data_IF_796928171734
#
_entry.id   IF_796928171734
#
_cell.length_a   1.000
_cell.length_b   1.000
_cell.length_c   1.000
_cell.angle_alpha   90.00
_cell.angle_beta   90.00
_cell.angle_gamma   90.00
#
_symmetry.space_group_name_H-M   'P 1'
#
loop_
_entity.id
_entity.type
_entity.pdbx_description
1 polymer ?
#
# COMPACT_ATOMS: atom_id res chain seq x y z
N UNK A 1 65.59 -24.30 -5.88
CA UNK A 1 64.64 -24.57 -4.51
C UNK A 1 65.35 -23.22 -3.28
N UNK A 2 64.71 -23.29 -2.75
CA UNK A 2 65.01 -22.53 -1.16
C UNK A 2 65.34 -20.58 -1.88
N UNK A 3 64.34 -19.86 -1.28
CA UNK A 3 63.81 -20.00 -0.34
C UNK A 3 63.86 -18.59 0.62
N UNK A 4 63.54 -17.20 0.19
CA UNK A 4 62.95 -16.42 1.43
C UNK A 4 62.67 -15.13 0.98
N UNK A 5 61.03 -14.72 1.02
CA UNK A 5 60.20 -13.69 1.66
C UNK A 5 60.66 -12.15 1.12
N UNK A 6 60.26 -11.79 -0.09
CA UNK A 6 59.81 -10.41 0.12
C UNK A 6 59.11 -9.83 1.29
N UNK A 7 59.21 -8.56 2.36
CA UNK A 7 59.07 -8.28 3.44
C UNK A 7 58.02 -7.05 2.86
N UNK A 8 56.82 -7.18 3.00
CA UNK A 8 55.62 -6.26 2.60
C UNK A 8 55.94 -4.77 2.93
N UNK A 9 56.34 -4.02 1.87
CA UNK A 9 56.45 -2.35 2.56
C UNK A 9 55.02 -1.73 3.08
N UNK A 10 54.31 -1.60 4.11
CA UNK A 10 53.17 -0.94 4.48
C UNK A 10 53.83 0.63 4.13
N UNK A 11 52.85 0.67 3.05
CA UNK A 11 52.98 2.75 2.60
C UNK A 11 51.52 3.00 3.38
N UNK A 12 51.83 3.91 4.69
CA UNK A 12 51.01 4.68 5.15
C UNK A 12 50.78 5.77 4.43
N UNK A 13 50.08 6.51 4.10
CA UNK A 13 49.28 7.30 3.46
C UNK A 13 48.26 8.04 4.06
N UNK A 14 48.43 8.90 5.30
CA UNK A 14 47.09 9.20 5.72
C UNK A 14 46.87 10.60 4.92
N UNK A 15 45.47 11.11 5.15
CA UNK A 15 44.13 12.06 4.86
C UNK A 15 43.78 12.50 3.55
N UNK A 16 42.72 12.49 3.78
CA UNK A 16 41.94 13.02 3.01
C UNK A 16 42.01 13.67 1.51
N UNK A 17 41.58 13.64 0.75
CA UNK A 17 40.73 15.04 -0.62
C UNK A 17 39.58 14.38 -1.00
N UNK A 18 38.44 14.46 -1.06
CA UNK A 18 37.08 14.57 -1.92
C UNK A 18 37.13 14.09 -3.40
N UNK A 19 36.46 13.28 -3.75
CA UNK A 19 35.93 13.36 -5.05
C UNK A 19 35.00 11.80 -4.42
N UNK A 20 33.51 13.35 -5.23
CA UNK A 20 33.13 13.37 -5.70
C UNK A 20 31.00 12.78 -5.98
N UNK A 21 30.23 13.62 -6.02
CA UNK A 21 29.11 12.79 -6.08
C UNK A 21 28.54 11.07 -6.44
N UNK A 22 28.46 10.24 -5.33
CA UNK A 22 27.95 8.92 -6.01
C UNK A 22 27.67 8.01 -4.82
N UNK A 23 27.40 8.55 -3.40
CA UNK A 23 26.97 7.27 -2.55
C UNK A 23 25.64 7.29 -2.04
N UNK A 24 24.68 7.04 -3.32
CA UNK A 24 22.79 6.83 -2.79
C UNK A 24 22.61 4.82 -3.54
N UNK A 25 23.86 4.95 -3.93
CA UNK A 25 23.58 3.31 -4.68
C UNK A 25 24.34 2.07 -4.05
N UNK A 26 23.60 1.89 -2.49
CA UNK A 26 24.19 0.59 -1.84
C UNK A 26 23.01 -0.45 -1.01
N UNK A 27 21.48 0.16 -2.02
CA UNK A 27 20.74 -1.05 -1.41
C UNK A 27 20.07 -1.40 -2.78
N UNK A 28 20.44 -2.14 -3.39
CA UNK A 28 19.62 -3.13 -4.51
C UNK A 28 20.37 -4.03 -4.95
N UNK A 29 20.88 -5.37 -4.21
CA UNK A 29 21.68 -6.24 -5.02
C UNK A 29 21.05 -7.66 -4.35
N UNK A 30 20.02 -7.72 -4.80
CA UNK A 30 18.60 -9.20 -4.45
C UNK A 30 17.81 -9.60 -5.82
N UNK A 31 18.10 -8.97 -6.72
CA UNK A 31 17.55 -9.28 -8.20
C UNK A 31 18.19 -9.90 -9.05
N UNK A 32 18.95 -11.64 -9.20
CA UNK A 32 19.31 -12.38 -10.48
C UNK A 32 18.06 -11.80 -11.69
N UNK A 33 19.49 -11.98 -12.71
CA UNK A 33 18.60 -11.41 -13.83
C UNK A 33 18.29 -13.20 -14.43
N UNK A 34 16.39 -13.01 -14.37
CA UNK A 34 15.94 -14.05 -15.04
C UNK A 34 15.77 -13.87 -16.50
N UNK A 35 15.97 -14.84 -17.15
CA UNK A 35 16.49 -15.13 -18.51
C UNK A 35 14.76 -14.72 -19.16
N UNK A 36 15.20 -13.67 -20.26
CA UNK A 36 14.08 -13.29 -20.81
C UNK A 36 13.06 -14.21 -21.37
N UNK A 37 11.58 -14.79 -20.80
CA UNK A 37 10.62 -14.88 -21.10
C UNK A 37 10.25 -13.64 -22.00
N UNK A 38 9.37 -13.66 -23.04
CA UNK A 38 8.71 -13.22 -23.72
C UNK A 38 7.22 -13.09 -22.61
N UNK A 39 7.56 -11.38 -21.84
CA UNK A 39 6.04 -11.31 -21.11
C UNK A 39 4.95 -10.56 -22.08
N UNK A 40 4.38 -11.18 -22.51
CA UNK A 40 3.16 -10.82 -22.61
C UNK A 40 2.46 -9.69 -21.58
N UNK A 41 2.58 -8.27 -22.03
CA UNK A 41 2.17 -7.60 -20.74
C UNK A 41 1.32 -7.49 -20.88
N UNK A 42 -0.25 -8.24 -20.41
CA UNK A 42 -1.52 -8.03 -20.21
C UNK A 42 -1.53 -6.78 -19.55
N UNK A 43 -2.35 -5.99 -19.96
CA UNK A 43 -2.64 -4.99 -19.57
C UNK A 43 -3.66 -4.90 -18.55
N UNK A 44 -4.31 -4.74 -17.27
CA UNK A 44 -5.08 -4.67 -16.20
C UNK A 44 -5.67 -3.30 -15.83
N UNK A 45 -7.41 -3.32 -16.39
CA UNK A 45 -7.76 -1.95 -16.37
C UNK A 45 -8.77 -2.17 -15.34
N UNK A 46 -8.45 -1.30 -14.37
CA UNK A 46 -8.95 -1.02 -12.99
C UNK A 46 -9.71 -0.36 -12.96
N UNK A 47 -11.22 -0.10 -13.51
CA UNK A 47 -12.22 1.15 -13.35
C UNK A 47 -13.12 0.65 -11.73
N UNK A 48 -12.73 1.94 -11.20
CA UNK A 48 -13.89 1.85 -9.96
C UNK A 48 -14.85 3.22 -9.63
N UNK A 49 -16.02 3.25 -9.42
CA UNK A 49 -16.84 4.13 -9.38
C UNK A 49 -16.87 4.83 -8.23
N UNK A 50 -15.85 4.62 -7.00
CA UNK A 50 -15.49 5.44 -5.98
C UNK A 50 -14.05 5.52 -5.69
N UNK A 51 -13.47 6.62 -5.41
CA UNK A 51 -12.42 6.96 -4.91
C UNK A 51 -12.03 6.24 -4.21
N UNK A 52 -10.23 5.42 -4.85
CA UNK A 52 -9.75 4.46 -4.53
C UNK A 52 -7.92 4.67 -4.23
N UNK A 53 -7.69 4.73 -3.03
CA UNK A 53 -5.92 5.18 -2.43
C UNK A 53 -5.35 4.23 -2.45
N UNK A 54 -3.90 4.52 -2.77
CA UNK A 54 -2.91 3.37 -2.42
C UNK A 54 -1.98 4.06 -1.41
N UNK A 55 -2.31 5.15 -0.77
CA UNK A 55 -1.26 5.75 0.58
C UNK A 55 -2.41 5.85 1.38
N UNK A 56 -1.93 6.36 2.68
CA UNK A 56 -2.50 6.85 3.74
C UNK A 56 -3.14 7.89 3.81
N UNK A 57 -1.89 9.11 3.14
CA UNK A 57 -2.02 10.32 3.23
C UNK A 57 -3.22 11.01 2.35
N UNK A 58 -3.38 10.02 0.74
CA UNK A 58 -4.41 10.20 0.22
C UNK A 58 -5.80 9.75 0.65
N UNK A 59 -5.79 8.55 1.32
CA UNK A 59 -6.46 8.00 2.08
C UNK A 59 -7.36 8.86 3.21
N UNK A 60 -6.58 9.90 3.81
CA UNK A 60 -7.17 11.04 4.94
C UNK A 60 -7.90 12.09 3.96
N UNK A 61 -7.27 12.52 3.22
CA UNK A 61 -7.33 13.71 2.22
C UNK A 61 -8.58 13.11 1.59
N UNK A 62 -9.02 11.90 1.20
CA UNK A 62 -10.20 11.41 0.02
C UNK A 62 -11.14 11.25 0.98
N UNK A 63 -11.17 10.80 2.75
CA UNK A 63 -12.35 10.18 3.17
C UNK A 63 -13.27 11.47 3.49
N UNK A 64 -14.31 11.01 3.96
CA UNK A 64 -15.81 12.14 4.59
C UNK A 64 -15.55 12.04 5.61
N UNK A 65 -15.48 10.93 6.57
CA UNK A 65 -15.28 11.13 8.05
C UNK A 65 -14.23 10.52 8.24
N UNK A 66 -12.94 10.18 9.77
CA UNK A 66 -11.95 9.67 10.09
C UNK A 66 -12.49 9.63 11.67
N UNK A 67 -12.41 8.69 12.13
CA UNK A 67 -13.11 8.62 13.72
C UNK A 67 -11.73 7.33 14.33
N UNK A 68 -11.60 7.06 15.51
CA UNK A 68 -11.34 6.60 16.37
C UNK A 68 -12.62 5.96 17.13
N UNK A 69 -11.95 4.64 17.81
CA UNK A 69 -13.66 4.19 18.58
C UNK A 69 -13.24 2.59 18.60
N UNK A 70 -14.44 2.31 18.92
CA UNK A 70 -14.91 0.98 19.34
C UNK A 70 -15.95 0.00 18.66
N UNK A 71 -15.61 -1.02 17.69
CA UNK A 71 -16.52 -1.89 17.47
C UNK A 71 -17.48 -2.49 18.19
N UNK A 72 -19.08 -2.01 18.26
CA UNK A 72 -19.90 -2.78 19.29
C UNK A 72 -20.11 -4.31 18.75
N UNK A 73 -20.37 -4.15 17.47
CA UNK A 73 -21.22 -5.26 17.10
C UNK A 73 -22.03 -5.32 15.76
N UNK A 74 -22.45 -6.18 15.79
CA UNK A 74 -23.72 -6.31 14.37
C UNK A 74 -24.78 -5.84 14.77
N UNK A 75 -25.38 -4.67 14.35
CA UNK A 75 -27.01 -4.16 14.90
C UNK A 75 -27.84 -5.21 13.98
N UNK A 76 -27.95 -4.90 13.28
CA UNK A 76 -29.46 -5.91 11.79
C UNK A 76 -28.75 -5.83 10.57
N UNK A 77 -29.10 -6.61 9.82
CA UNK A 77 -28.93 -7.12 8.77
C UNK A 77 -30.29 -6.93 7.34
N UNK A 78 -30.02 -6.14 6.06
CA UNK A 78 -31.07 -5.56 5.69
C UNK A 78 -30.75 -5.46 4.02
N UNK A 79 -32.00 -5.56 2.97
CA UNK A 79 -32.00 -5.81 2.25
C UNK A 79 -31.63 -4.10 1.22
N UNK A 80 -30.28 -4.35 0.37
CA UNK A 80 -30.12 -3.32 0.03
C UNK A 80 -30.80 -2.85 -1.82
N UNK A 81 -31.18 -3.94 -1.79
CA UNK A 81 -31.53 -4.03 -3.45
C UNK A 81 -32.79 -3.18 -3.36
N UNK A 82 -32.83 -2.29 -4.70
CA UNK A 82 -33.87 -1.33 -4.44
C UNK A 82 -35.02 -1.97 -5.32
N UNK A 83 -36.63 -1.76 -5.18
CA UNK A 83 -37.57 -2.28 -6.09
C UNK A 83 -37.08 -0.77 -7.75
N UNK A 84 -37.14 -1.44 -8.75
CA UNK A 84 -37.05 -0.83 -9.89
C UNK A 84 -38.14 0.36 -10.68
N UNK A 85 -39.11 -0.16 -10.00
CA UNK A 85 -40.65 0.59 -10.18
C UNK A 85 -41.04 1.59 -9.09
N UNK A 86 -40.21 1.11 -7.95
CA UNK A 86 -40.23 2.02 -6.62
C UNK A 86 -38.92 2.17 -5.58
N UNK A 87 -37.94 3.14 -6.01
CA UNK A 87 -36.33 2.90 -5.28
C UNK A 87 -36.79 3.32 -3.60
N UNK A 88 -38.34 3.56 -3.50
CA UNK A 88 -38.36 4.15 -1.76
C UNK A 88 -38.47 2.61 -0.66
N UNK A 89 -38.67 1.71 -1.67
CA UNK A 89 -38.85 0.14 -1.05
C UNK A 89 -38.13 -1.00 -1.13
N UNK A 90 -38.14 -1.80 -0.96
CA UNK A 90 -36.92 -2.99 -0.78
C UNK A 90 -37.65 -3.70 -1.96
N UNK A 91 -36.50 -4.37 -2.77
CA UNK A 91 -36.99 -4.92 -3.79
C UNK A 91 -37.09 -6.24 -3.35
N UNK A 92 -38.26 -6.77 -3.78
CA UNK A 92 -38.44 -8.40 -3.27
C UNK A 92 -38.19 -9.41 -3.83
N UNK A 93 -37.57 -9.55 -5.11
CA UNK A 93 -37.38 -10.63 -6.28
C UNK A 93 -35.60 -10.00 -6.11
N UNK A 94 -35.65 -9.48 -5.86
CA UNK A 94 -33.56 -9.51 -5.55
C UNK A 94 -33.17 -9.48 -3.94
N UNK A 95 -32.21 -9.59 -3.65
CA UNK A 95 -31.61 -9.81 -2.27
C UNK A 95 -30.30 -9.24 -2.41
N UNK A 96 -29.84 -8.12 -1.75
CA UNK A 96 -28.12 -7.88 -1.34
C UNK A 96 -28.09 -7.49 -0.15
N UNK A 97 -27.76 -8.20 0.29
CA UNK A 97 -27.33 -8.41 2.17
C UNK A 97 -26.21 -7.14 2.48
N UNK A 98 -27.09 -5.90 2.89
CA UNK A 98 -26.30 -5.07 3.65
C UNK A 98 -25.98 -5.47 5.06
N UNK A 99 -25.10 -5.10 5.95
CA UNK A 99 -24.71 -4.92 6.94
C UNK A 99 -24.57 -3.81 8.24
N UNK A 100 -25.48 -3.68 9.03
CA UNK A 100 -25.23 -2.46 9.75
C UNK A 100 -24.74 -2.45 10.99
N UNK A 101 -23.57 -1.86 11.51
CA UNK A 101 -22.94 -2.15 12.52
C UNK A 101 -22.95 -0.72 13.71
N UNK A 102 -22.52 -1.53 14.92
CA UNK A 102 -22.81 -0.55 16.31
C UNK A 102 -21.32 -0.22 16.48
N UNK A 103 -20.77 1.35 16.38
CA UNK A 103 -19.50 1.72 16.57
C UNK A 103 -19.58 3.06 17.30
N UNK A 104 -18.59 2.85 18.92
CA UNK A 104 -18.89 3.76 19.27
C UNK A 104 -17.85 4.22 18.91
N UNK A 105 -17.87 5.91 18.81
CA UNK A 105 -16.83 7.26 18.21
C UNK A 105 -16.54 7.67 19.64
N UNK A 106 -15.04 7.68 19.85
CA UNK A 106 -13.97 7.57 21.13
C UNK A 106 -13.71 9.82 20.57
N UNK A 107 -13.03 9.93 19.34
CA UNK A 107 -12.67 10.52 18.21
C UNK A 107 -13.00 11.16 17.24
N UNK A 108 -12.93 11.97 17.24
CA UNK A 108 -13.00 12.27 14.83
C UNK A 108 -11.93 13.28 14.62
N UNK A 109 -11.26 12.37 14.06
CA UNK A 109 -10.10 13.06 13.34
C UNK A 109 -10.10 14.55 12.15
N UNK A 110 -11.63 13.22 11.33
CA UNK A 110 -11.66 14.38 9.95
C UNK A 110 -13.28 14.26 10.29
N UNK A 111 -14.08 14.97 9.78
CA UNK A 111 -15.49 15.30 9.37
C UNK A 111 -16.27 16.03 10.46
N UNK A 112 -17.63 16.30 10.72
CA UNK A 112 -18.11 17.44 11.31
C UNK A 112 -18.96 15.95 12.23
#
# INVERSE_FOLDING_TARGET
MLSKKAKTMVIAIPLATVIGLGGYSAFNSHFSPVAEEDKNTETVILSKDFPATSDLNQMINEADLVVIGEYEGLDSKWNMARNPSNPSEEDKENYVEGHLYNFNISETIKGV
#
